data_IF_073986655132
#
_entry.id   IF_073986655132
#
_cell.length_a   1.000
_cell.length_b   1.000
_cell.length_c   1.000
_cell.angle_alpha   90.00
_cell.angle_beta   90.00
_cell.angle_gamma   90.00
#
_symmetry.space_group_name_H-M   'P 1'
#
loop_
_entity.id
_entity.type
_entity.pdbx_description
1 polymer ?
#
# COMPACT_ATOMS: atom_id res chain seq x y z
N UNK A 1 14.81 -0.93 -4.35
CA UNK A 1 15.38 -2.18 -3.09
C UNK A 1 16.30 -2.86 -3.94
N UNK A 2 15.51 -3.48 -5.20
CA UNK A 2 16.15 -4.44 -5.93
C UNK A 2 17.66 -3.98 -6.62
N UNK A 3 17.00 -2.58 -7.23
CA UNK A 3 18.75 -1.56 -7.72
C UNK A 3 19.87 -1.31 -6.52
N UNK A 4 19.60 -1.23 -5.46
CA UNK A 4 20.54 -0.69 -4.09
C UNK A 4 21.15 -2.53 -4.24
N UNK A 5 20.61 -3.94 -4.26
CA UNK A 5 21.09 -4.54 -3.83
C UNK A 5 21.64 -5.58 -5.17
N UNK A 6 21.51 -4.49 -6.40
CA UNK A 6 22.96 -4.83 -7.50
C UNK A 6 23.86 -4.33 -7.64
N UNK A 7 23.62 -2.96 -7.04
CA UNK A 7 24.57 -2.31 -6.56
C UNK A 7 25.91 -3.05 -5.87
N UNK A 8 25.02 -3.34 -4.10
CA UNK A 8 26.22 -3.32 -3.63
C UNK A 8 26.67 -5.05 -4.07
N UNK A 9 26.36 -5.84 -5.26
CA UNK A 9 27.20 -6.65 -5.76
C UNK A 9 28.36 -6.46 -6.64
N UNK A 10 28.31 -5.08 -6.76
CA UNK A 10 29.36 -4.47 -7.42
C UNK A 10 29.93 -3.84 -6.70
N UNK A 11 29.68 -3.06 -5.79
CA UNK A 11 30.69 -2.56 -4.41
C UNK A 11 29.18 -2.66 -3.56
N UNK A 12 30.37 -3.89 -2.84
CA UNK A 12 29.67 -3.70 -1.23
C UNK A 12 30.16 -2.80 -0.06
N UNK A 13 30.49 -1.81 -1.19
CA UNK A 13 30.97 -0.57 0.23
C UNK A 13 30.22 -0.11 0.10
N UNK A 14 29.32 0.19 -1.36
CA UNK A 14 28.01 1.42 -1.57
C UNK A 14 29.49 2.89 -1.79
N UNK A 15 29.92 2.81 -2.01
CA UNK A 15 31.12 3.87 -2.16
C UNK A 15 30.73 5.30 -2.28
N UNK A 16 29.62 5.52 -3.49
CA UNK A 16 29.11 6.69 -3.86
C UNK A 16 27.87 7.19 -3.30
N UNK A 17 27.45 6.23 -1.94
CA UNK A 17 26.96 6.72 -1.08
C UNK A 17 27.09 7.50 0.51
N UNK A 18 27.00 8.46 0.59
CA UNK A 18 26.82 9.08 1.94
C UNK A 18 25.82 8.36 3.29
N UNK A 19 24.52 8.45 2.65
CA UNK A 19 23.40 8.09 3.31
C UNK A 19 22.72 7.27 2.52
N UNK A 20 21.79 6.47 2.87
CA UNK A 20 21.17 5.26 2.77
C UNK A 20 19.64 5.23 3.85
N UNK A 21 18.60 5.52 2.58
CA UNK A 21 16.85 5.44 3.28
C UNK A 21 16.26 3.90 2.56
N UNK A 22 15.83 3.59 3.63
CA UNK A 22 14.80 1.80 3.15
C UNK A 22 13.60 2.41 3.55
N UNK A 23 13.11 2.95 2.65
CA UNK A 23 11.42 2.98 3.47
C UNK A 23 10.50 2.07 2.94
N UNK A 24 9.40 2.06 3.60
CA UNK A 24 8.28 0.89 3.98
C UNK A 24 9.20 -0.03 4.90
N UNK A 25 10.22 -0.30 5.69
CA UNK A 25 11.02 -1.58 6.19
C UNK A 25 9.55 -2.55 6.75
N UNK A 26 8.44 -2.27 7.04
CA UNK A 26 7.33 -3.36 7.93
C UNK A 26 6.93 -4.00 6.42
N UNK A 27 7.07 -3.89 4.92
CA UNK A 27 6.75 -4.92 4.34
C UNK A 27 7.40 -6.15 4.38
N UNK A 28 8.82 -6.05 4.71
CA UNK A 28 9.73 -7.66 5.27
C UNK A 28 10.04 -8.20 3.94
N UNK A 29 9.51 -7.10 3.02
CA UNK A 29 10.12 -8.18 1.44
C UNK A 29 11.55 -8.76 1.54
N UNK A 30 12.06 -9.94 0.68
CA UNK A 30 13.21 -10.56 0.85
C UNK A 30 14.04 -9.48 0.56
N UNK A 31 13.75 -8.71 -0.31
CA UNK A 31 15.06 -7.61 -0.87
C UNK A 31 15.40 -6.68 0.25
N UNK A 32 14.46 -5.88 1.25
CA UNK A 32 14.79 -4.82 2.22
C UNK A 32 15.20 -5.92 3.71
N UNK A 33 15.04 -7.39 3.89
CA UNK A 33 15.60 -8.15 4.80
C UNK A 33 16.69 -8.34 4.51
N UNK A 34 17.01 -8.62 3.25
CA UNK A 34 18.50 -9.21 2.56
C UNK A 34 19.39 -7.67 2.80
N UNK A 35 18.68 -6.27 2.64
CA UNK A 35 19.38 -5.32 2.49
C UNK A 35 19.95 -4.90 4.48
N UNK A 36 18.79 -4.88 5.30
CA UNK A 36 18.84 -4.45 6.36
C UNK A 36 20.26 -5.20 7.07
N UNK A 37 20.11 -7.09 6.54
CA UNK A 37 21.59 -7.74 7.30
C UNK A 37 23.01 -7.28 6.72
N UNK A 38 22.84 -6.82 5.08
CA UNK A 38 23.70 -6.12 4.96
C UNK A 38 24.34 -4.97 5.12
N UNK A 39 23.53 -4.33 5.49
CA UNK A 39 23.53 -2.62 5.95
C UNK A 39 24.27 -2.82 7.51
N UNK A 40 23.82 -3.37 8.43
CA UNK A 40 24.23 -3.87 9.36
C UNK A 40 25.49 -3.98 9.30
N UNK A 41 25.93 -4.99 8.59
CA UNK A 41 27.53 -5.03 8.75
C UNK A 41 28.62 -4.15 7.94
N UNK A 42 27.79 -3.54 7.21
CA UNK A 42 28.57 -2.02 6.35
C UNK A 42 28.67 -1.16 6.97
N UNK A 43 27.91 -0.58 8.16
CA UNK A 43 28.32 0.16 9.31
C UNK A 43 29.05 0.09 10.08
N UNK A 44 28.97 -1.40 10.73
CA UNK A 44 30.64 -1.81 11.01
C UNK A 44 31.64 -1.22 10.74
N UNK A 45 31.85 -1.16 9.24
CA UNK A 45 33.08 -0.24 8.78
C UNK A 45 32.68 0.85 8.19
N UNK A 46 31.95 1.63 7.75
CA UNK A 46 31.69 2.59 7.52
C UNK A 46 31.29 3.67 8.05
N UNK A 47 31.86 3.88 9.21
CA UNK A 47 31.63 4.63 9.92
C UNK A 47 30.88 6.32 9.37
N UNK A 48 30.98 6.99 8.92
CA UNK A 48 30.69 7.82 7.33
C UNK A 48 29.21 7.88 7.18
N UNK A 49 28.98 6.43 6.69
CA UNK A 49 27.64 6.11 6.38
C UNK A 49 26.52 6.26 7.06
N UNK A 50 25.33 7.30 7.07
CA UNK A 50 24.01 7.38 7.49
C UNK A 50 23.07 6.10 6.80
N UNK A 51 22.18 5.41 8.02
CA UNK A 51 21.00 4.78 7.54
C UNK A 51 20.09 5.34 8.13
N UNK A 52 19.16 5.52 6.93
CA UNK A 52 17.51 6.01 7.77
C UNK A 52 16.42 4.78 7.37
N UNK A 53 16.08 4.53 8.46
CA UNK A 53 14.80 3.51 8.08
C UNK A 53 13.66 4.14 8.54
N UNK A 54 12.83 4.23 7.48
CA UNK A 54 10.93 4.63 7.66
C UNK A 54 10.31 3.17 7.57
N UNK A 55 8.64 3.41 8.83
CA UNK A 55 8.21 1.92 8.95
C UNK A 55 7.09 2.90 9.49
N UNK A 56 5.68 2.37 8.66
CA UNK A 56 4.34 2.97 9.08
C UNK A 56 4.09 1.58 10.11
N UNK A 57 4.77 1.02 10.87
CA UNK A 57 4.40 0.18 11.67
C UNK A 57 4.83 0.05 13.52
N UNK A 58 4.04 -0.94 14.08
CA UNK A 58 4.73 -0.73 15.80
C UNK A 58 6.50 -1.73 15.97
N UNK A 59 6.88 -1.92 14.94
CA UNK A 59 8.08 -2.73 14.59
C UNK A 59 9.32 -1.99 15.03
N UNK A 60 9.45 -0.39 15.27
CA UNK A 60 10.23 0.61 14.89
C UNK A 60 11.56 -0.31 15.99
N UNK A 61 11.24 -0.68 17.36
CA UNK A 61 11.52 -1.40 18.46
C UNK A 61 12.79 -2.29 17.93
N UNK A 62 12.27 -3.26 16.79
CA UNK A 62 12.72 -4.19 16.27
C UNK A 62 14.19 -4.15 15.65
N UNK A 63 13.54 -2.79 14.94
CA UNK A 63 14.94 -1.88 14.17
C UNK A 63 15.66 -1.50 14.78
N UNK A 64 15.50 -0.63 16.02
CA UNK A 64 16.26 -0.02 16.40
C UNK A 64 17.29 -1.14 16.97
N UNK A 65 16.83 -1.95 17.82
CA UNK A 65 17.74 -2.88 18.57
C UNK A 65 18.70 -4.02 17.43
N UNK A 66 18.38 -4.07 16.25
CA UNK A 66 18.98 -4.82 15.12
C UNK A 66 20.14 -3.96 15.04
N UNK A 67 20.15 -1.97 15.04
CA UNK A 67 20.90 -1.54 14.82
C UNK A 67 21.67 -0.87 16.02
N UNK A 68 22.07 -1.42 16.93
CA UNK A 68 22.76 -1.18 18.03
C UNK A 68 21.94 -0.24 18.94
N UNK A 69 20.41 -0.29 19.22
CA UNK A 69 19.41 0.61 19.68
C UNK A 69 19.32 2.17 19.06
N UNK A 70 19.63 1.96 17.73
CA UNK A 70 19.43 3.44 17.23
C UNK A 70 18.39 3.70 17.40
N UNK A 71 18.72 5.15 17.85
CA UNK A 71 17.58 6.21 17.68
C UNK A 71 16.22 6.07 16.98
N UNK A 72 14.90 6.03 17.63
CA UNK A 72 13.55 6.21 17.05
C UNK A 72 13.20 7.66 17.04
N UNK A 73 12.54 8.15 15.95
CA UNK A 73 11.84 9.37 15.81
C UNK A 73 10.42 9.25 15.32
N UNK A 74 9.64 9.40 16.23
CA UNK A 74 8.20 9.65 15.89
C UNK A 74 7.60 10.58 15.15
N UNK A 75 7.02 10.46 14.42
CA UNK A 75 6.64 11.86 13.49
C UNK A 75 4.98 11.33 13.18
N UNK A 76 4.09 12.22 14.11
CA UNK A 76 2.46 11.94 14.20
C UNK A 76 1.80 12.84 13.44
N UNK A 77 1.43 12.75 12.36
CA UNK A 77 0.69 13.32 11.37
C UNK A 77 -1.02 13.57 12.41
N UNK A 78 -1.64 14.19 11.86
CA UNK A 78 -3.09 15.06 11.89
C UNK A 78 -3.68 13.71 11.29
N UNK A 79 -4.50 13.05 12.44
CA UNK A 79 -5.87 11.93 12.07
C UNK A 79 -6.54 12.79 12.11
N UNK A 80 -7.54 11.91 11.21
CA UNK A 80 -8.54 12.07 11.02
C UNK A 80 -9.67 10.93 11.47
N UNK A 81 -10.73 11.26 12.05
CA UNK A 81 -11.57 10.42 12.82
C UNK A 81 -11.79 8.73 11.58
N UNK A 82 -11.37 7.90 12.26
CA UNK A 82 -11.51 6.66 11.40
C UNK A 82 -12.68 5.79 12.20
N UNK A 83 -13.96 5.29 11.62
CA UNK A 83 -14.57 4.22 11.98
C UNK A 83 -14.41 2.80 11.36
N UNK A 84 -14.10 1.58 11.97
CA UNK A 84 -13.71 0.05 11.54
C UNK A 84 -14.94 -0.76 11.61
N UNK A 85 -15.38 -0.31 10.40
CA UNK A 85 -16.61 -1.44 10.57
C UNK A 85 -16.63 -2.80 10.01
N UNK A 86 -16.37 -4.14 10.35
CA UNK A 86 -16.19 -5.36 10.55
C UNK A 86 -17.86 -5.82 9.78
N UNK A 87 -17.93 -6.50 8.22
CA UNK A 87 -18.63 -7.02 7.67
C UNK A 87 -18.05 -8.66 7.78
N UNK A 88 -19.20 -9.53 8.87
CA UNK A 88 -18.86 -10.75 8.32
C UNK A 88 -19.87 -11.26 7.19
N UNK A 89 -19.12 -12.57 6.87
CA UNK A 89 -19.48 -12.95 5.89
C UNK A 89 -20.50 -14.12 6.27
N UNK A 90 -21.84 -13.59 6.92
CA UNK A 90 -22.25 -15.05 7.59
C UNK A 90 -22.33 -16.03 6.54
N UNK A 91 -22.20 -17.23 7.73
CA UNK A 91 -21.98 -18.89 7.45
C UNK A 91 -22.98 -19.55 7.12
N UNK A 92 -24.33 -18.64 7.06
CA UNK A 92 -25.84 -18.88 6.28
C UNK A 92 -25.43 -18.15 4.91
N UNK A 93 -24.69 -18.17 4.18
CA UNK A 93 -24.39 -17.89 2.56
C UNK A 93 -23.49 -18.56 2.62
N UNK A 94 -22.54 -19.32 2.84
CA UNK A 94 -21.76 -20.41 2.37
C UNK A 94 -23.19 -22.23 1.96
N UNK A 95 -24.34 -21.71 2.37
CA UNK A 95 -25.46 -22.62 1.83
C UNK A 95 -25.69 -22.44 0.17
N UNK A 96 -25.63 -21.05 0.00
CA UNK A 96 -26.04 -20.36 -1.11
C UNK A 96 -25.12 -19.41 -2.35
N UNK A 97 -24.41 -20.38 -2.09
CA UNK A 97 -22.66 -20.12 -3.10
C UNK A 97 -22.04 -19.01 -2.52
N UNK A 98 -20.86 -19.62 -2.89
CA UNK A 98 -19.69 -18.39 -2.58
C UNK A 98 -20.05 -17.00 -3.16
N UNK A 99 -20.68 -16.08 -2.13
CA UNK A 99 -20.36 -14.69 -2.52
C UNK A 99 -18.63 -14.12 -2.31
N UNK A 100 -18.08 -14.62 -3.50
CA UNK A 100 -16.71 -14.11 -3.93
C UNK A 100 -16.12 -12.64 -2.93
N UNK A 101 -14.99 -12.61 -2.54
CA UNK A 101 -14.62 -11.02 -2.12
C UNK A 101 -14.68 -9.94 -2.80
N UNK A 102 -15.37 -10.12 -4.12
CA UNK A 102 -15.36 -9.11 -5.35
C UNK A 102 -16.93 -8.78 -5.21
N UNK A 103 -17.69 -9.88 -4.80
CA UNK A 103 -18.99 -9.27 -4.60
C UNK A 103 -19.54 -8.89 -3.10
N UNK A 104 -18.91 -9.08 -2.15
CA UNK A 104 -18.49 -8.60 -0.82
C UNK A 104 -18.18 -6.94 -0.92
N UNK A 105 -17.30 -6.43 -1.57
CA UNK A 105 -16.56 -5.14 -2.23
C UNK A 105 -17.41 -4.22 -2.84
N UNK A 106 -18.21 -5.09 -3.90
CA UNK A 106 -19.26 -4.29 -4.77
C UNK A 106 -20.39 -3.69 -3.97
N UNK A 107 -20.98 -4.75 -3.46
CA UNK A 107 -22.07 -4.57 -2.17
C UNK A 107 -21.83 -3.63 -1.42
N UNK A 108 -20.52 -3.50 -0.71
CA UNK A 108 -20.10 -2.47 0.68
C UNK A 108 -20.06 -1.33 -0.23
N UNK A 109 -19.74 -1.06 -1.57
CA UNK A 109 -19.18 0.37 -2.36
C UNK A 109 -20.81 0.79 -2.29
N UNK A 110 -21.92 -0.18 -3.22
CA UNK A 110 -23.21 0.30 -3.25
C UNK A 110 -23.69 1.13 -1.88
N UNK A 111 -23.34 0.27 -0.77
CA UNK A 111 -23.80 0.77 0.46
C UNK A 111 -23.48 1.78 0.37
N UNK A 112 -22.24 2.46 0.64
CA UNK A 112 -21.52 3.14 0.98
C UNK A 112 -21.95 4.57 0.17
N UNK A 113 -21.91 4.34 -0.99
CA UNK A 113 -22.50 5.34 -2.05
C UNK A 113 -23.91 5.66 -1.81
N UNK A 114 -24.82 4.84 -1.50
CA UNK A 114 -26.23 5.16 -0.88
C UNK A 114 -26.32 5.47 0.60
N UNK A 115 -25.40 5.25 0.84
CA UNK A 115 -25.72 5.54 2.82
C UNK A 115 -24.83 7.27 2.61
N UNK A 116 -24.10 7.46 2.03
CA UNK A 116 -23.17 8.28 2.16
C UNK A 116 -23.18 9.43 1.07
N UNK A 117 -23.31 10.83 1.61
CA UNK A 117 -23.95 11.98 0.66
C UNK A 117 -22.20 12.32 0.31
N UNK A 118 -20.98 12.10 0.57
CA UNK A 118 -19.69 13.13 0.10
C UNK A 118 -18.70 11.51 0.27
N UNK A 119 -17.56 12.21 -0.32
CA UNK A 119 -16.29 11.05 0.03
C UNK A 119 -16.12 10.85 -1.05
N UNK A 120 -14.70 9.90 -1.70
CA UNK A 120 -14.45 9.30 -2.34
C UNK A 120 -13.89 7.53 -1.88
N UNK A 121 -14.26 6.60 -2.45
CA UNK A 121 -13.61 5.52 -2.08
C UNK A 121 -13.18 5.05 -2.78
N UNK A 122 -12.25 4.16 -1.57
CA UNK A 122 -11.12 3.01 -2.26
C UNK A 122 -10.94 1.88 -1.60
N UNK A 123 -11.15 0.62 -2.57
CA UNK A 123 -10.97 -0.81 -2.90
C UNK A 123 -9.82 -1.14 -2.76
N UNK A 124 -9.30 -1.89 -1.90
CA UNK A 124 -8.01 -2.82 -2.21
C UNK A 124 -8.09 -4.07 -2.73
N UNK A 125 -7.96 -4.46 -3.57
CA UNK A 125 -8.17 -5.76 -4.43
C UNK A 125 -6.60 -6.51 -4.20
N UNK A 126 -6.43 -8.05 -4.26
CA UNK A 126 -5.55 -8.37 -4.32
C UNK A 126 -4.03 -8.48 -6.00
N UNK A 127 -5.39 -8.02 -6.97
CA UNK A 127 -4.39 -8.60 -7.96
C UNK A 127 -5.65 -7.55 -9.27
N UNK A 128 -4.79 -7.47 -10.29
CA UNK A 128 -5.09 -6.60 -11.45
C UNK A 128 -6.33 -7.06 -12.06
N UNK A 129 -6.60 -8.60 -12.01
CA UNK A 129 -8.00 -9.13 -12.63
C UNK A 129 -8.92 -9.02 -11.49
N UNK A 130 -9.01 -8.76 -10.75
CA UNK A 130 -9.87 -8.96 -9.61
C UNK A 130 -10.26 -7.15 -9.57
N UNK A 131 -9.33 -6.49 -9.39
CA UNK A 131 -9.90 -4.78 -9.95
C UNK A 131 -10.78 -4.75 -11.17
N UNK A 132 -10.10 -5.34 -12.53
CA UNK A 132 -10.92 -5.51 -13.66
C UNK A 132 -12.68 -5.67 -13.27
N UNK A 133 -12.53 -7.27 -12.35
CA UNK A 133 -14.20 -7.71 -12.39
C UNK A 133 -14.82 -6.62 -11.37
N UNK A 134 -14.27 -6.12 -10.50
CA UNK A 134 -14.80 -5.31 -9.36
C UNK A 134 -15.41 -4.31 -10.23
N UNK A 135 -14.22 -3.07 -10.83
CA UNK A 135 -14.80 -2.67 -11.98
C UNK A 135 -16.11 -2.37 -12.65
N UNK A 136 -15.94 -3.72 -13.31
CA UNK A 136 -16.92 -3.85 -14.61
C UNK A 136 -18.11 -4.53 -13.63
N UNK A 137 -18.29 -4.78 -12.96
CA UNK A 137 -19.50 -4.91 -12.05
C UNK A 137 -20.10 -3.39 -11.18
N UNK A 138 -19.03 -2.78 -10.65
CA UNK A 138 -19.50 -1.52 -10.52
C UNK A 138 -20.02 -0.59 -11.70
N UNK A 139 -19.39 -0.46 -12.71
CA UNK A 139 -19.75 0.20 -13.50
C UNK A 139 -21.32 -0.14 -14.12
N UNK A 140 -21.72 -1.56 -14.13
CA UNK A 140 -22.88 -1.70 -14.34
C UNK A 140 -23.91 -1.14 -13.34
N UNK A 141 -23.61 -1.28 -11.86
CA UNK A 141 -24.41 -1.18 -11.12
C UNK A 141 -24.53 0.60 -10.43
N UNK A 142 -23.30 1.27 -10.66
CA UNK A 142 -23.12 2.71 -10.46
C UNK A 142 -22.63 3.58 -11.00
N UNK A 143 -22.20 3.32 -12.47
CA UNK A 143 -21.13 4.10 -13.34
C UNK A 143 -22.18 5.20 -13.82
N UNK A 144 -23.96 5.49 -13.30
CA UNK A 144 -24.61 6.89 -13.34
C UNK A 144 -24.33 7.77 -12.42
N UNK A 145 -23.69 7.58 -11.08
CA UNK A 145 -23.71 8.20 -9.73
C UNK A 145 -22.56 8.20 -9.34
N UNK A 146 -21.58 7.07 -9.64
CA UNK A 146 -19.92 7.20 -9.66
C UNK A 146 -19.15 7.04 -10.41
N UNK A 147 -17.64 7.56 -10.48
CA UNK A 147 -16.83 7.24 -11.73
C UNK A 147 -15.94 6.35 -11.04
N UNK A 148 -15.82 5.32 -11.62
CA UNK A 148 -15.11 3.70 -11.49
C UNK A 148 -13.67 4.04 -12.19
N UNK A 149 -12.48 4.09 -11.10
CA UNK A 149 -11.39 4.23 -11.53
C UNK A 149 -10.16 2.99 -11.53
N UNK A 150 -9.94 2.12 -11.86
CA UNK A 150 -9.16 1.15 -11.56
C UNK A 150 -7.96 1.49 -11.72
N UNK A 151 -7.13 1.34 -10.81
CA UNK A 151 -5.86 1.71 -10.48
C UNK A 151 -4.46 0.60 -10.04
N UNK A 152 -3.48 0.40 -11.23
CA UNK A 152 -2.64 -0.74 -11.28
C UNK A 152 -1.41 -0.35 -11.42
N UNK A 153 -0.54 -1.11 -11.51
CA UNK A 153 1.02 -0.68 -11.81
C UNK A 153 1.15 -0.75 -13.19
N UNK A 154 0.97 -1.43 -14.14
CA UNK A 154 0.54 -1.78 -15.38
C UNK A 154 0.00 -0.57 -16.56
N UNK A 155 -0.91 0.43 -16.07
CA UNK A 155 -1.55 1.21 -16.30
C UNK A 155 -0.42 2.46 -17.05
N UNK A 156 -0.78 2.92 -18.08
CA UNK A 156 -0.13 4.62 -18.30
C UNK A 156 -0.16 5.39 -17.32
N UNK A 157 0.78 6.26 -17.34
CA UNK A 157 0.89 7.16 -16.58
C UNK A 157 -0.29 8.59 -16.01
N UNK A 158 -0.97 8.38 -17.30
CA UNK A 158 -1.86 9.39 -17.71
C UNK A 158 -3.20 8.06 -17.20
N UNK A 159 -3.21 7.40 -17.00
CA UNK A 159 -4.78 6.70 -16.72
C UNK A 159 -3.88 6.83 -15.43
N UNK A 160 -3.09 6.68 -14.52
CA UNK A 160 -2.96 6.85 -12.90
C UNK A 160 -3.08 8.14 -12.55
N UNK A 161 -3.07 9.56 -13.09
CA UNK A 161 -2.89 10.28 -12.94
C UNK A 161 -4.75 10.43 -13.08
N UNK A 162 -5.92 10.06 -13.26
CA UNK A 162 -6.96 10.11 -13.96
C UNK A 162 -7.17 10.09 -12.14
N UNK A 163 -6.70 9.40 -10.81
CA UNK A 163 -7.03 9.34 -9.72
C UNK A 163 -7.48 10.70 -8.72
N UNK A 164 -6.14 11.92 -9.53
CA UNK A 164 -6.18 12.90 -8.82
C UNK A 164 -6.74 14.12 -9.45
N UNK A 165 -6.92 14.04 -10.56
CA UNK A 165 -7.53 14.74 -11.74
C UNK A 165 -9.57 15.17 -10.95
N UNK A 166 -9.73 16.19 -10.94
CA UNK A 166 -11.42 16.77 -10.70
C UNK A 166 -12.18 16.08 -11.21
N UNK A 167 -12.98 15.82 -10.58
CA UNK A 167 -14.40 14.71 -10.91
C UNK A 167 -15.96 15.73 -10.33
N UNK A 168 -16.62 15.73 -11.12
CA UNK A 168 -17.70 16.28 -11.00
C UNK A 168 -18.91 14.90 -10.08
N UNK A 169 -18.49 13.97 -10.24
CA UNK A 169 -19.00 12.67 -10.12
C UNK A 169 -18.19 12.11 -8.49
N UNK A 170 -18.91 11.57 -7.62
CA UNK A 170 -17.81 10.47 -6.54
C UNK A 170 -16.81 9.52 -7.46
N UNK A 171 -15.89 9.66 -6.88
CA UNK A 171 -14.94 8.20 -7.09
C UNK A 171 -15.15 7.07 -6.53
N UNK A 172 -14.82 5.71 -7.07
CA UNK A 172 -14.65 4.86 -6.78
C UNK A 172 -13.45 4.23 -7.14
N UNK A 173 -12.59 4.02 -6.19
CA UNK A 173 -10.85 3.77 -6.80
C UNK A 173 -10.63 2.32 -6.57
N UNK A 174 -10.89 1.56 -6.99
CA UNK A 174 -10.15 -0.06 -7.26
C UNK A 174 -8.90 -0.37 -7.21
N UNK A 175 -8.06 -0.74 -6.93
CA UNK A 175 -6.69 -1.08 -6.31
C UNK A 175 -5.77 -1.68 -5.96
N UNK A 176 -4.79 -1.92 -5.99
CA UNK A 176 -3.83 -2.79 -5.22
C UNK A 176 -2.99 -2.21 -4.76
N UNK A 177 -1.95 -2.69 -3.41
CA UNK A 177 -1.61 -1.59 -2.59
C UNK A 177 -0.42 -0.56 -3.21
N UNK A 178 -0.42 -0.03 -4.60
CA UNK A 178 -0.29 1.03 -5.38
C UNK A 178 -0.89 2.47 -4.77
N UNK A 179 -1.88 2.15 -4.31
CA UNK A 179 -2.88 3.12 -4.11
C UNK A 179 -2.20 3.88 -2.52
N UNK A 180 -1.20 3.00 -1.70
CA UNK A 180 -0.52 2.84 -0.47
C UNK A 180 0.51 4.11 -0.35
N UNK A 181 1.47 3.89 -1.58
CA UNK A 181 2.12 4.56 -2.02
C UNK A 181 2.16 5.96 -3.00
#
# INVERSE_FOLDING_TARGET
DGILLAEAQGDPQLSDYDAIIIDEAHERSLNIDFLLGHLKGLLARRSDLKLIITSATIDTQMFSRHFNDAPIIEVSGRMYPVEVVYQSQDAESEEQGDLNYVDAAVQAAERIVYESSSGDVLIFMPGERDIRETSDLLEGRLGRDAEIIPLFGRLSSGDQQRVFSPSVQRKIVIATNIAET
#
